data_IF_724134083586
#
_entry.id   IF_724134083586
#
_cell.length_a   1.000
_cell.length_b   1.000
_cell.length_c   1.000
_cell.angle_alpha   90.00
_cell.angle_beta   90.00
_cell.angle_gamma   90.00
#
_symmetry.space_group_name_H-M   'P 1'
#
loop_
_entity.id
_entity.type
_entity.pdbx_description
1 polymer ?
#
# COMPACT_ATOMS: atom_id res chain seq x y z
N UNK A 1 0.93 0.90 14.50
CA UNK A 1 1.39 0.29 13.55
C UNK A 1 0.97 0.75 12.16
N UNK A 2 1.76 -0.40 11.13
CA UNK A 2 1.57 -0.02 10.21
C UNK A 2 0.23 0.40 9.34
N UNK A 3 0.66 1.56 8.32
CA UNK A 3 -0.71 1.96 7.36
C UNK A 3 -0.49 1.13 6.37
N UNK A 4 -1.96 0.99 5.91
CA UNK A 4 -2.08 0.23 4.19
C UNK A 4 -3.02 0.73 3.94
N UNK A 5 -2.99 1.09 2.01
CA UNK A 5 -4.10 1.06 1.27
C UNK A 5 -4.74 -0.21 0.58
N UNK A 6 -5.92 -0.35 1.11
CA UNK A 6 -6.78 -1.55 0.35
C UNK A 6 -7.54 -0.72 -1.10
N UNK A 7 -7.20 -1.45 -2.17
CA UNK A 7 -7.51 -1.20 -3.37
C UNK A 7 -8.56 -2.51 -3.83
N UNK A 8 -10.15 -2.48 -3.77
CA UNK A 8 -10.62 -3.57 -4.00
C UNK A 8 -11.84 -3.37 -5.56
N UNK A 9 -11.58 -4.20 -6.03
CA UNK A 9 -13.12 -3.99 -7.70
C UNK A 9 -13.51 -5.56 -6.86
N UNK A 10 -15.38 -5.44 -7.19
CA UNK A 10 -15.92 -6.56 -6.87
C UNK A 10 -16.41 -6.91 -8.29
N UNK A 11 -16.51 -8.55 -7.69
CA UNK A 11 -17.08 -9.36 -8.82
C UNK A 11 -18.45 -9.10 -8.89
N UNK A 12 -18.98 -10.00 -9.48
CA UNK A 12 -20.49 -9.79 -10.09
C UNK A 12 -21.07 -10.13 -8.70
N UNK A 13 -20.82 -11.16 -8.55
CA UNK A 13 -20.98 -11.72 -6.67
C UNK A 13 -21.20 -10.89 -5.82
N UNK A 14 -19.60 -10.18 -5.63
CA UNK A 14 -19.66 -9.12 -4.97
C UNK A 14 -20.39 -8.09 -5.02
N UNK A 15 -20.66 -7.10 -5.91
CA UNK A 15 -21.66 -6.48 -6.20
C UNK A 15 -23.14 -6.96 -5.89
N UNK A 16 -23.67 -7.99 -6.40
CA UNK A 16 -24.98 -8.08 -5.85
C UNK A 16 -24.86 -8.28 -4.07
N UNK A 17 -23.90 -8.58 -3.54
CA UNK A 17 -23.51 -8.91 -2.09
C UNK A 17 -23.66 -6.86 -1.46
N UNK A 18 -23.39 -6.55 -1.85
CA UNK A 18 -23.52 -4.80 -1.68
C UNK A 18 -24.66 -4.69 -2.05
N UNK A 19 -25.37 -4.78 -2.88
CA UNK A 19 -26.57 -4.42 -3.27
C UNK A 19 -27.72 -4.45 -1.83
N UNK A 20 -27.46 -5.77 -1.49
CA UNK A 20 -28.03 -6.33 -0.59
C UNK A 20 -27.80 -5.50 0.67
N UNK A 21 -26.39 -5.92 0.99
CA UNK A 21 -26.05 -5.30 2.39
C UNK A 21 -26.20 -3.99 2.83
N UNK A 22 -25.81 -3.36 1.53
CA UNK A 22 -25.50 -2.08 1.85
C UNK A 22 -24.35 -1.58 1.97
N UNK A 23 -23.78 -0.55 1.96
CA UNK A 23 -22.51 0.16 2.19
C UNK A 23 -22.16 0.06 3.67
N UNK A 24 -22.98 0.90 4.31
CA UNK A 24 -22.77 0.95 5.75
C UNK A 24 -22.52 -0.92 5.92
N UNK A 25 -23.37 -1.39 5.77
CA UNK A 25 -23.48 -2.71 6.22
C UNK A 25 -21.97 -3.71 5.92
N UNK A 26 -21.07 -3.39 4.69
CA UNK A 26 -20.07 -3.74 4.44
C UNK A 26 -19.13 -2.63 5.22
N UNK A 27 -19.15 -1.64 5.22
CA UNK A 27 -18.13 -1.19 6.20
C UNK A 27 -18.13 -1.82 7.65
N UNK A 28 -18.86 -2.62 8.22
CA UNK A 28 -19.05 -3.37 9.62
C UNK A 28 -18.31 -4.57 9.30
N UNK A 29 -18.56 -5.02 8.54
CA UNK A 29 -17.88 -6.40 8.20
C UNK A 29 -16.25 -6.28 7.87
N UNK A 30 -16.16 -5.46 6.89
CA UNK A 30 -14.34 -4.57 7.05
C UNK A 30 -13.73 -4.74 8.22
N UNK A 31 -14.35 -3.37 8.93
CA UNK A 31 -14.13 -3.18 10.37
C UNK A 31 -13.31 -4.57 11.41
N UNK A 32 -14.83 -5.80 11.29
CA UNK A 32 -14.83 -6.70 11.52
C UNK A 32 -13.60 -7.86 10.85
N UNK A 33 -13.08 -7.84 9.72
CA UNK A 33 -11.92 -7.95 9.27
C UNK A 33 -10.61 -7.50 9.80
N UNK A 34 -10.27 -6.20 9.94
CA UNK A 34 -8.89 -5.55 10.23
C UNK A 34 -9.17 -5.79 11.52
N UNK A 35 -10.12 -5.82 12.83
CA UNK A 35 -10.11 -6.11 14.15
C UNK A 35 -9.41 -7.88 14.01
N UNK A 36 -10.07 -8.37 13.54
CA UNK A 36 -9.77 -9.94 13.58
C UNK A 36 -7.97 -10.30 13.42
N UNK A 37 -7.40 -9.39 12.26
CA UNK A 37 -6.05 -9.26 12.39
C UNK A 37 -5.16 -8.49 13.32
N UNK A 38 -5.82 -7.69 14.05
CA UNK A 38 -5.08 -7.08 15.17
C UNK A 38 -4.80 -5.39 14.78
N UNK A 39 -5.70 -4.91 13.44
CA UNK A 39 -6.01 -3.99 13.34
C UNK A 39 -6.98 -2.87 13.09
N UNK A 40 -7.11 -1.94 12.74
CA UNK A 40 -8.70 -1.23 12.37
C UNK A 40 -8.68 -0.04 11.33
N UNK A 41 -9.58 0.06 10.87
CA UNK A 41 -10.15 0.69 10.00
C UNK A 41 -10.12 2.19 9.95
N UNK A 42 -9.24 3.51 9.35
CA UNK A 42 -9.13 4.93 9.64
C UNK A 42 -9.80 5.09 8.77
N UNK A 43 -10.56 4.81 7.28
CA UNK A 43 -11.10 5.23 6.88
C UNK A 43 -11.51 4.25 5.60
N UNK A 44 -12.73 4.48 5.26
CA UNK A 44 -13.26 3.65 3.92
C UNK A 44 -14.06 4.44 2.53
N UNK A 45 -13.87 4.28 1.62
CA UNK A 45 -14.34 5.29 0.41
C UNK A 45 -14.69 4.43 -0.59
N UNK A 46 -16.26 4.45 -1.75
CA UNK A 46 -16.21 3.99 -2.77
C UNK A 46 -16.02 4.90 -3.66
N UNK A 47 -15.68 3.81 -5.37
CA UNK A 47 -15.64 4.76 -6.03
C UNK A 47 -16.15 4.35 -7.44
N UNK A 48 -16.07 4.91 -8.31
CA UNK A 48 -16.26 4.52 -10.15
C UNK A 48 -15.61 4.37 -11.08
N UNK A 49 -14.33 3.81 -10.71
CA UNK A 49 -13.76 4.05 -11.66
C UNK A 49 -13.15 2.28 -11.70
N UNK A 50 -11.47 2.52 -11.67
CA UNK A 50 -10.65 0.99 -11.82
C UNK A 50 -10.62 0.45 -10.38
N UNK A 51 -11.37 1.00 -9.59
CA UNK A 51 -11.58 0.36 -8.43
C UNK A 51 -12.59 0.63 -7.88
N UNK A 52 -13.26 -0.18 -7.03
CA UNK A 52 -15.05 0.10 -6.46
C UNK A 52 -14.63 0.64 -5.11
N UNK A 53 -13.79 0.26 -4.08
CA UNK A 53 -13.18 0.63 -2.89
C UNK A 53 -11.66 0.98 -2.52
N UNK A 54 -11.94 1.97 -1.61
CA UNK A 54 -10.37 2.39 -1.06
C UNK A 54 -10.60 1.80 0.58
N UNK A 55 -9.81 1.78 0.65
CA UNK A 55 -9.65 1.58 2.55
C UNK A 55 -8.62 1.90 2.98
N UNK A 56 -8.75 2.57 3.74
CA UNK A 56 -7.07 3.17 4.47
C UNK A 56 -7.20 2.64 6.10
N UNK A 57 -6.04 1.96 6.68
CA UNK A 57 -6.12 1.13 7.89
C UNK A 57 -4.93 0.99 8.40
N UNK A 58 -4.94 0.15 9.52
CA UNK A 58 -3.82 -0.02 9.94
C UNK A 58 -3.70 -1.71 10.58
N UNK A 59 -3.02 -2.08 10.60
CA UNK A 59 -2.64 -3.31 10.44
C UNK A 59 -0.76 -3.47 11.21
N UNK A 60 -1.04 -4.74 12.34
CA UNK A 60 0.54 -5.20 12.93
C UNK A 60 1.58 -5.13 12.29
N UNK A 61 1.26 -5.77 10.98
CA UNK A 61 2.53 -5.91 10.58
C UNK A 61 2.06 -6.57 8.75
N UNK A 62 3.46 -6.99 8.32
CA UNK A 62 3.14 -7.55 6.86
C UNK A 62 2.24 -9.01 6.62
N UNK A 63 2.22 -9.51 7.40
CA UNK A 63 1.89 -10.53 7.98
C UNK A 63 0.53 -10.62 7.81
N UNK A 64 -0.13 -9.83 9.06
CA UNK A 64 -1.47 -9.35 8.79
C UNK A 64 -1.87 -8.78 7.17
N UNK A 65 -1.27 -8.24 6.83
CA UNK A 65 -2.06 -7.39 5.37
C UNK A 65 -1.85 -8.73 4.64
N UNK A 66 -0.51 -9.82 4.64
CA UNK A 66 -0.75 -10.88 3.06
C UNK A 66 -1.81 -11.65 3.97
N UNK A 67 -2.08 -12.05 5.32
CA UNK A 67 -3.71 -12.40 5.55
C UNK A 67 -4.77 -11.99 4.94
N UNK A 68 -4.86 -10.43 5.20
CA UNK A 68 -5.91 -9.97 4.45
C UNK A 68 -6.29 -10.09 3.25
N UNK A 69 -4.96 -9.71 2.57
CA UNK A 69 -5.03 -9.94 0.64
C UNK A 69 -5.55 -10.99 0.49
N UNK A 70 -4.79 -12.42 0.67
CA UNK A 70 -4.95 -14.00 0.56
C UNK A 70 -6.67 -14.62 0.96
N UNK A 71 -6.83 -13.99 1.62
CA UNK A 71 -8.52 -14.51 2.51
C UNK A 71 -9.39 -13.55 1.81
N UNK A 72 -9.12 -12.36 1.21
CA UNK A 72 -9.94 -11.58 0.54
C UNK A 72 -10.12 -11.91 -0.69
N UNK A 73 -8.77 -12.44 -1.29
CA UNK A 73 -9.22 -12.94 -2.74
C UNK A 73 -9.34 -14.51 -2.82
N UNK A 74 -9.25 -15.26 -2.20
CA UNK A 74 -9.90 -16.64 -2.21
C UNK A 74 -11.16 -16.74 -2.09
N UNK A 75 -11.95 -15.64 -1.37
CA UNK A 75 -13.09 -15.45 -0.89
C UNK A 75 -13.73 -15.27 -2.17
N UNK A 76 -13.40 -14.40 -3.57
CA UNK A 76 -13.98 -14.58 -4.88
C UNK A 76 -15.10 -13.70 -4.68
N UNK A 77 -15.56 -12.81 -3.98
CA UNK A 77 -16.11 -12.20 -4.40
C UNK A 77 -15.83 -10.32 -4.42
N UNK A 78 -14.50 -10.27 -4.29
CA UNK A 78 -13.62 -8.85 -4.61
C UNK A 78 -11.97 -9.21 -4.82
N UNK A 79 -11.57 -8.56 -5.71
CA UNK A 79 -10.13 -8.56 -5.95
C UNK A 79 -9.37 -7.88 -5.37
N UNK A 80 -8.46 -7.51 -4.49
CA UNK A 80 -7.75 -6.96 -3.69
C UNK A 80 -6.00 -6.58 -4.03
N UNK A 81 -5.86 -5.57 -3.41
CA UNK A 81 -4.40 -5.15 -3.36
C UNK A 81 -4.53 -4.36 -2.54
N UNK A 82 -3.15 -4.50 -1.90
CA UNK A 82 -2.81 -4.39 -0.32
C UNK A 82 -1.55 -3.40 -1.11
N UNK A 83 -1.39 -1.49 -0.52
CA UNK A 83 -0.28 -1.08 -0.67
C UNK A 83 0.36 -0.51 0.83
N UNK A 84 1.51 -0.58 1.24
CA UNK A 84 2.48 0.04 2.02
C UNK A 84 2.34 1.10 2.16
N UNK A 85 1.67 1.53 3.08
CA UNK A 85 1.67 3.53 3.14
C UNK A 85 2.95 3.74 3.93
N UNK A 86 3.65 4.92 3.79
CA UNK A 86 4.83 4.90 4.28
C UNK A 86 4.93 6.76 4.73
N UNK A 87 5.18 6.91 6.37
CA UNK A 87 4.98 8.25 7.03
C UNK A 87 6.33 9.22 6.56
N UNK A 88 6.11 10.67 6.42
CA UNK A 88 7.26 11.08 5.77
C UNK A 88 8.43 10.88 7.02
N UNK A 89 8.62 10.60 7.85
CA UNK A 89 9.46 10.65 8.91
C UNK A 89 10.39 9.21 7.71
N UNK A 90 9.59 8.18 7.89
CA UNK A 90 10.02 6.80 7.31
C UNK A 90 10.73 6.81 5.52
N UNK A 91 9.92 8.24 5.12
CA UNK A 91 10.79 8.60 3.70
C UNK A 91 12.68 9.20 4.16
N UNK A 92 12.37 10.21 5.53
CA UNK A 92 13.08 10.71 5.44
C UNK A 92 14.36 10.07 5.87
N UNK A 93 13.83 8.65 6.85
CA UNK A 93 15.13 7.57 7.66
C UNK A 93 15.85 6.75 6.04
N UNK A 94 14.64 6.66 4.99
CA UNK A 94 15.08 5.99 3.81
C UNK A 94 16.41 6.78 3.03
N UNK A 95 15.80 8.22 2.68
CA UNK A 95 17.21 8.99 2.43
C UNK A 95 18.49 8.70 3.19
N UNK A 96 18.28 8.72 4.39
CA UNK A 96 19.36 8.70 4.79
C UNK A 96 20.43 7.57 5.16
N UNK A 97 19.77 6.01 3.83
CA UNK A 97 20.55 5.32 4.23
C UNK A 97 21.31 5.19 2.78
N UNK A 98 22.79 4.98 3.12
CA UNK A 98 23.68 4.85 1.70
C UNK A 98 23.37 3.54 1.07
N UNK A 99 23.50 3.67 0.04
CA UNK A 99 23.54 2.34 -0.91
C UNK A 99 24.35 2.90 -2.35
N UNK A 100 24.65 1.45 -3.16
CA UNK A 100 25.19 1.55 -3.76
C UNK A 100 24.49 0.87 -5.31
N UNK A 101 23.77 1.67 -5.81
CA UNK A 101 23.56 1.50 -7.13
C UNK A 101 23.54 1.95 -8.46
N UNK A 102 24.01 0.69 -9.22
CA UNK A 102 24.44 1.19 -10.58
C UNK A 102 23.34 0.89 -11.41
N UNK A 103 22.83 2.57 -11.95
CA UNK A 103 22.35 2.35 -13.01
C UNK A 103 22.04 1.34 -14.20
N UNK A 104 21.50 0.31 -15.07
CA UNK A 104 21.45 -0.20 -16.18
C UNK A 104 22.86 0.42 -16.95
N UNK A 105 23.41 -0.32 -17.69
CA UNK A 105 24.28 0.25 -18.85
C UNK A 105 25.75 1.30 -17.99
N UNK A 106 25.72 1.47 -16.52
CA UNK A 106 26.46 2.23 -16.22
C UNK A 106 27.26 1.46 -15.39
N UNK A 107 28.62 2.60 -14.97
CA UNK A 107 29.21 1.66 -13.93
C UNK A 107 28.96 1.52 -12.60
N UNK A 108 29.45 0.82 -11.82
CA UNK A 108 28.94 1.18 -10.91
C UNK A 108 29.36 1.94 -9.74
N UNK A 109 29.09 2.67 -9.00
CA UNK A 109 29.87 4.67 -8.16
C UNK A 109 30.94 3.29 -7.12
N UNK A 110 32.25 4.28 -7.15
CA UNK A 110 32.70 4.12 -6.36
C UNK A 110 32.66 3.71 -4.89
N UNK A 111 31.90 4.85 -4.82
CA UNK A 111 31.33 4.56 -3.46
C UNK A 111 30.07 4.91 -2.72
N UNK A 112 29.38 4.61 -1.91
CA UNK A 112 27.81 4.76 -1.85
C UNK A 112 27.30 6.17 -1.78
N UNK A 113 25.94 6.28 -2.46
CA UNK A 113 25.75 7.71 -2.09
C UNK A 113 25.00 8.07 -1.12
N UNK A 114 25.51 9.16 -0.77
CA UNK A 114 24.34 9.41 0.83
C UNK A 114 23.74 11.09 0.67
N UNK A 115 22.64 11.13 0.18
CA UNK A 115 21.93 12.01 -0.10
C UNK A 115 22.26 12.96 1.19
N UNK A 116 22.37 12.91 2.73
CA UNK A 116 22.39 13.61 3.84
C UNK A 116 23.59 14.68 3.16
N UNK A 117 24.85 13.57 2.86
CA UNK A 117 25.95 14.78 2.87
C UNK A 117 26.33 15.50 1.15
N UNK A 118 25.39 15.36 0.39
CA UNK A 118 24.84 15.70 -0.50
C UNK A 118 23.82 17.00 -0.68
N UNK A 119 23.55 17.13 0.76
CA UNK A 119 22.39 17.93 0.42
C UNK A 119 20.76 17.83 -0.37
N UNK A 120 21.28 16.41 -0.77
CA UNK A 120 19.70 16.35 -1.87
C UNK A 120 20.03 16.71 -3.29
N UNK A 121 20.85 17.84 -3.55
CA UNK A 121 20.84 18.50 -4.86
C UNK A 121 21.45 16.94 -6.28
N UNK A 122 22.05 16.18 -5.65
CA UNK A 122 21.89 15.20 -6.57
C UNK A 122 20.68 14.98 -7.63
N UNK A 123 19.57 15.14 -7.24
CA UNK A 123 18.41 14.93 -7.71
C UNK A 123 17.91 15.52 -8.86
N UNK A 124 18.56 17.02 -8.91
CA UNK A 124 18.50 17.98 -9.51
C UNK A 124 18.83 17.73 -10.84
N UNK A 125 20.21 16.75 -10.92
CA UNK A 125 20.60 16.42 -12.09
C UNK A 125 19.83 15.23 -13.24
N UNK A 126 19.64 15.63 -14.16
CA UNK A 126 19.37 14.72 -14.70
C UNK A 126 19.63 13.15 -14.34
N UNK A 127 18.81 12.00 -14.63
CA UNK A 127 19.42 10.74 -14.57
C UNK A 127 20.28 10.74 -16.01
N UNK A 128 21.57 9.78 -16.02
CA UNK A 128 21.33 9.55 -17.70
C UNK A 128 20.77 8.99 -18.62
N UNK A 129 20.60 9.04 -19.01
CA UNK A 129 19.89 8.89 -20.65
C UNK A 129 20.39 7.21 -20.39
N UNK A 130 19.28 6.77 -20.56
CA UNK A 130 19.28 5.43 -20.81
C UNK A 130 19.28 4.12 -21.86
#
# INVERSE_FOLDING_TARGET
MAKYLIEASYRAEGIAGLLKEGGTGRRTAVDELFSSLGGKVESMHYAFGDEDVFIIGELPDNSAAAALSMKVNAAGAAACKVVVLMTTQEIDSAIKKSSRYRPPGHDLPPEEVNWEGEGGHLRQESPPPV
#
